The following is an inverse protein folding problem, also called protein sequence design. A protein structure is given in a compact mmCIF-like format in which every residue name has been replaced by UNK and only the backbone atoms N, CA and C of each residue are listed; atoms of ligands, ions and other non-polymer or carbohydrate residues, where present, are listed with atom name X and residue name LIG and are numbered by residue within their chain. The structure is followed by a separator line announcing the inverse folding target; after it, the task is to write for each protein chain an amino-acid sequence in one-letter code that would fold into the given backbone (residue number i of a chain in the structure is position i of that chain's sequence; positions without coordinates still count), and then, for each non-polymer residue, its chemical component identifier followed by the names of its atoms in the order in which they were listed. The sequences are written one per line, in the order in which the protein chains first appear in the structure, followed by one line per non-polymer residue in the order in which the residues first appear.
data_IF_208277169416
#
_entry.id   IF_208277169416
#
_cell.length_a   1.000
_cell.length_b   1.000
_cell.length_c   1.000
_cell.angle_alpha   90.00
_cell.angle_beta   90.00
_cell.angle_gamma   90.00
#
_symmetry.space_group_name_H-M   'P 1'
#
loop_
_entity.id
_entity.type
_entity.pdbx_description
1 polymer ?
#
# COMPACT_ATOMS: atom_id res chain seq x y z
N UNK A 1 -7.13 7.14 34.91
CA UNK A 1 -6.60 7.53 33.13
C UNK A 1 -7.21 6.41 32.58
N UNK A 2 -7.24 4.58 32.79
CA UNK A 2 -7.45 3.97 32.33
C UNK A 2 -8.84 3.89 31.78
N UNK A 3 -9.99 4.21 32.20
CA UNK A 3 -11.70 4.56 31.77
C UNK A 3 -12.05 4.67 30.67
N UNK A 4 -11.16 6.25 30.24
CA UNK A 4 -11.63 7.18 29.04
C UNK A 4 -11.30 5.75 27.73
N UNK A 5 -10.67 4.97 27.53
CA UNK A 5 -10.46 4.36 26.47
C UNK A 5 -11.32 3.30 25.89
N UNK A 6 -11.50 3.04 27.27
CA UNK A 6 -12.98 1.55 26.82
C UNK A 6 -14.47 2.10 26.98
N UNK A 7 -14.33 3.62 27.78
CA UNK A 7 -15.98 4.21 28.26
C UNK A 7 -16.20 4.69 26.33
N UNK A 8 -15.28 4.95 26.05
CA UNK A 8 -15.32 5.61 24.60
C UNK A 8 -15.86 4.84 23.61
N UNK A 9 -14.66 3.48 23.90
CA UNK A 9 -14.96 2.07 22.94
C UNK A 9 -16.60 1.57 22.89
N UNK A 10 -17.11 1.80 24.19
CA UNK A 10 -18.35 1.26 24.63
C UNK A 10 -19.64 2.31 23.98
N UNK A 11 -19.63 3.41 24.21
CA UNK A 11 -20.14 4.53 23.48
C UNK A 11 -20.39 4.30 22.60
N UNK A 12 -19.51 4.11 21.90
CA UNK A 12 -18.65 3.97 19.88
C UNK A 12 -19.77 2.79 19.44
N UNK A 13 -19.80 1.67 20.62
CA UNK A 13 -20.14 0.71 19.95
C UNK A 13 -21.99 0.69 20.23
N UNK A 14 -22.39 1.02 21.46
CA UNK A 14 -23.77 1.12 21.10
C UNK A 14 -24.03 1.90 20.45
N UNK A 15 -23.53 2.99 19.67
CA UNK A 15 -24.38 4.20 18.86
C UNK A 15 -24.12 3.22 17.76
N UNK A 16 -23.03 2.59 17.04
CA UNK A 16 -23.02 1.60 16.03
C UNK A 16 -24.51 0.26 15.62
N UNK A 17 -24.66 0.04 17.11
CA UNK A 17 -25.60 -0.59 17.06
C UNK A 17 -27.21 -0.75 16.75
N UNK A 18 -27.17 0.95 17.15
CA UNK A 18 -28.71 1.58 16.21
C UNK A 18 -28.70 2.03 15.11
N UNK A 19 -27.61 2.13 14.05
CA UNK A 19 -27.30 2.39 12.74
C UNK A 19 -27.72 1.26 11.75
N UNK A 20 -28.75 1.63 10.81
CA UNK A 20 -29.08 1.08 9.47
C UNK A 20 -27.46 0.64 8.75
N UNK A 21 -27.56 -0.41 8.21
CA UNK A 21 -26.55 -1.04 7.54
C UNK A 21 -26.22 -0.27 6.49
N UNK A 22 -26.81 0.89 5.38
CA UNK A 22 -26.43 1.74 4.97
C UNK A 22 -25.15 3.02 5.84
N UNK A 23 -25.40 2.95 7.09
CA UNK A 23 -25.09 3.93 7.83
C UNK A 23 -23.81 3.37 7.84
N UNK A 24 -24.11 2.21 8.82
CA UNK A 24 -22.33 1.32 8.93
C UNK A 24 -21.86 1.19 7.73
N UNK A 25 -21.87 0.83 6.69
CA UNK A 25 -21.13 0.72 5.43
C UNK A 25 -20.55 2.20 5.45
N UNK A 26 -20.73 2.97 5.16
CA UNK A 26 -20.25 4.55 5.63
C UNK A 26 -19.39 4.22 6.60
N UNK A 27 -19.60 4.40 7.58
CA UNK A 27 -18.66 4.27 8.88
C UNK A 27 -17.49 3.10 8.80
N UNK A 28 -17.70 2.23 8.30
CA UNK A 28 -16.48 1.24 7.73
C UNK A 28 -15.44 1.92 7.22
N UNK A 29 -16.23 2.43 5.83
CA UNK A 29 -15.09 3.39 4.82
C UNK A 29 -14.55 4.36 5.54
N UNK A 30 -15.15 5.29 6.21
CA UNK A 30 -14.70 5.79 7.19
C UNK A 30 -13.46 5.44 7.82
N UNK A 31 -13.75 4.28 8.55
CA UNK A 31 -12.48 3.45 9.33
C UNK A 31 -11.13 3.34 8.65
N UNK A 32 -11.34 2.97 7.13
CA UNK A 32 -10.98 2.76 6.08
C UNK A 32 -9.68 4.10 5.64
N UNK A 33 -10.72 5.13 5.61
CA UNK A 33 -9.64 5.78 5.90
C UNK A 33 -8.79 6.61 6.56
N UNK A 34 -9.10 6.59 7.75
CA UNK A 34 -8.44 7.11 9.43
C UNK A 34 -7.35 5.94 9.32
N UNK A 35 -7.35 4.35 8.71
CA UNK A 35 -6.28 3.97 8.99
C UNK A 35 -5.46 4.11 7.51
N UNK A 36 -5.61 4.80 6.61
CA UNK A 36 -5.03 5.28 5.20
C UNK A 36 -4.53 6.66 5.71
N UNK A 37 -5.02 7.53 6.40
CA UNK A 37 -4.38 8.47 6.81
C UNK A 37 -3.29 9.02 6.88
N UNK A 38 -2.66 7.90 7.81
CA UNK A 38 -0.83 8.14 7.64
C UNK A 38 -0.23 7.77 6.37
N UNK A 39 -0.94 7.56 5.84
CA UNK A 39 0.14 6.91 4.28
C UNK A 39 -0.66 8.12 2.96
N UNK A 40 -1.20 8.92 3.51
CA UNK A 40 -2.08 10.20 2.60
C UNK A 40 -0.57 11.04 3.05
N UNK A 41 -0.16 11.43 1.41
CA UNK A 41 1.17 12.77 1.45
C UNK A 41 2.23 11.77 1.14
N UNK A 42 2.30 10.24 1.92
CA UNK A 42 3.36 9.36 1.95
C UNK A 42 3.67 8.98 0.30
N UNK A 43 2.67 8.28 -0.40
CA UNK A 43 2.78 8.19 -1.60
C UNK A 43 2.46 9.60 -2.67
N UNK A 44 3.60 10.01 -3.18
CA UNK A 44 3.06 11.36 -3.98
C UNK A 44 1.96 10.51 -5.22
N UNK A 45 1.47 11.46 -5.31
CA UNK A 45 0.32 10.82 -6.05
C UNK A 45 0.41 10.80 -7.59
N UNK A 46 1.71 11.21 -8.32
CA UNK A 46 2.06 11.18 -9.36
C UNK A 46 2.60 9.70 -9.48
N UNK A 47 3.02 8.63 -7.97
CA UNK A 47 3.61 7.59 -8.34
C UNK A 47 2.32 6.33 -8.03
N UNK A 48 1.01 7.21 -7.95
CA UNK A 48 -0.16 6.15 -8.05
C UNK A 48 -0.21 4.78 -8.57
N UNK A 49 0.56 5.22 -9.72
CA UNK A 49 0.72 3.90 -10.81
C UNK A 49 1.72 2.59 -10.58
N UNK A 50 2.44 2.65 -9.57
CA UNK A 50 3.45 1.76 -9.06
C UNK A 50 2.45 0.94 -8.36
N UNK A 51 1.33 1.40 -7.53
CA UNK A 51 0.47 0.41 -6.84
C UNK A 51 -0.46 -0.50 -7.52
N UNK A 52 -0.31 -0.10 -8.91
CA UNK A 52 -1.59 -0.59 -9.45
C UNK A 52 -1.14 -1.91 -9.73
N UNK A 53 -2.10 -3.22 -9.94
CA UNK A 53 -1.70 -4.60 -9.81
C UNK A 53 -1.07 -5.07 -11.14
N UNK A 54 -0.57 -4.34 -12.21
CA UNK A 54 -0.07 -4.28 -13.38
C UNK A 54 1.25 -4.28 -13.03
N UNK A 55 1.32 -3.00 -12.48
CA UNK A 55 2.73 -2.50 -11.76
C UNK A 55 3.43 -3.68 -10.44
N UNK A 56 2.52 -4.09 -9.87
CA UNK A 56 2.85 -4.99 -8.76
C UNK A 56 3.08 -6.35 -9.24
N UNK A 57 2.35 -6.73 -10.37
CA UNK A 57 3.06 -8.18 -10.77
C UNK A 57 3.95 -8.18 -11.33
N UNK A 58 5.04 -7.32 -11.97
CA UNK A 58 6.07 -6.90 -12.98
C UNK A 58 7.04 -7.15 -11.80
N UNK A 59 7.06 -5.70 -10.46
CA UNK A 59 7.34 -6.16 -9.48
C UNK A 59 7.83 -7.53 -8.68
N UNK A 60 6.96 -8.27 -8.48
CA UNK A 60 7.16 -9.73 -7.93
C UNK A 60 7.89 -10.18 -8.82
N UNK A 61 7.81 -10.12 -10.09
CA UNK A 61 8.21 -11.15 -11.67
C UNK A 61 9.95 -10.34 -11.26
N UNK A 62 10.04 -9.22 -11.26
CA UNK A 62 11.29 -9.15 -11.15
C UNK A 62 12.31 -9.36 -10.39
N UNK A 63 11.40 -9.03 -8.51
CA UNK A 63 11.50 -9.72 -7.51
C UNK A 63 12.50 -11.51 -7.36
N UNK A 64 11.34 -12.24 -7.76
CA UNK A 64 11.66 -13.33 -8.60
C UNK A 64 13.14 -13.21 -9.15
N UNK A 65 13.21 -12.45 -10.43
CA UNK A 65 14.07 -12.69 -11.42
C UNK A 65 15.90 -12.56 -10.35
N UNK A 66 15.69 -11.59 -9.32
CA UNK A 66 16.46 -11.35 -8.84
C UNK A 66 17.36 -12.25 -7.74
N UNK A 67 16.34 -12.99 -7.20
CA UNK A 67 16.14 -13.95 -6.00
C UNK A 67 16.86 -15.16 -6.78
N UNK A 68 16.34 -15.65 -8.05
CA UNK A 68 17.16 -16.41 -8.40
C UNK A 68 18.40 -16.15 -9.82
N UNK A 69 18.71 -15.26 -9.13
CA UNK A 69 19.94 -15.01 -9.83
C UNK A 69 20.03 -14.87 -11.10
N UNK A 70 18.26 -14.69 -12.48
CA UNK A 70 18.67 -13.83 -13.76
C UNK A 70 18.84 -12.96 -13.57
N UNK A 71 19.84 -12.28 -13.10
CA UNK A 71 20.31 -10.79 -13.15
C UNK A 71 22.07 -11.13 -13.22
N UNK A 72 21.94 -9.91 -14.43
CA UNK A 72 23.48 -9.52 -14.76
C UNK A 72 24.02 -7.85 -14.02
N UNK A 73 25.19 -7.99 -13.51
CA UNK A 73 26.13 -6.67 -12.51
C UNK A 73 26.96 -6.51 -13.83
N UNK A 74 27.41 -4.76 -14.22
CA UNK A 74 28.41 -4.81 -14.50
C UNK A 74 28.91 -3.23 -13.58
N UNK A 75 30.43 -3.58 -13.90
CA UNK A 75 31.51 -2.70 -13.34
C UNK A 75 31.26 -1.32 -13.69
N UNK A 76 30.56 -0.60 -14.69
CA UNK A 76 30.87 0.20 -15.06
C UNK A 76 29.11 0.76 -15.98
N UNK A 77 29.00 1.81 -15.49
CA UNK A 77 27.51 2.32 -16.93
C UNK A 77 27.65 1.68 -18.51
N UNK A 78 29.08 2.14 -18.72
CA UNK A 78 29.61 2.22 -20.48
C UNK A 78 29.50 0.57 -20.55
N UNK A 79 29.65 -0.65 -19.76
CA UNK A 79 29.97 -1.74 -19.69
C UNK A 79 28.38 -2.26 -19.98
N UNK A 80 27.22 -1.87 -19.00
CA UNK A 80 25.71 -2.01 -18.71
C UNK A 80 25.58 -1.75 -20.56
N UNK A 81 25.52 -0.39 -21.23
CA UNK A 81 24.98 0.18 -21.92
C UNK A 81 25.65 -0.68 -23.15
N UNK A 82 26.86 -0.63 -23.48
CA UNK A 82 27.42 -1.80 -24.55
C UNK A 82 26.66 -3.02 -24.95
N UNK A 83 25.75 -3.57 -23.52
CA UNK A 83 25.49 -4.65 -23.34
C UNK A 83 24.14 -4.60 -23.87
N UNK A 84 23.35 -3.48 -23.85
CA UNK A 84 21.70 -2.93 -23.88
C UNK A 84 21.91 -2.69 -25.30
N UNK A 85 23.29 -1.95 -26.17
CA UNK A 85 22.87 -1.89 -27.28
C UNK A 85 23.05 -3.01 -28.29
N UNK A 86 24.13 -4.44 -28.05
CA UNK A 86 24.03 -5.48 -28.21
C UNK A 86 22.84 -6.47 -28.23
N UNK A 87 21.51 -5.95 -27.80
CA UNK A 87 20.24 -7.06 -27.61
C UNK A 87 19.62 -6.76 -28.47
#
# INVERSE_FOLDING_TARGET
MAATAVSLRNEIAQELDTLPVAQLRKVREYVGLLRLSPLVGKVAPDQAWFWTEEWQAKERAAEKAIAEGRVRTFDTMDGMLEFLDAQ
#
